data_IF_088450377065
#
_entry.id   IF_088450377065
#
_cell.length_a   1.000
_cell.length_b   1.000
_cell.length_c   1.000
_cell.angle_alpha   90.00
_cell.angle_beta   90.00
_cell.angle_gamma   90.00
#
_symmetry.space_group_name_H-M   'P 1'
#
loop_
_entity.id
_entity.type
_entity.pdbx_description
1 polymer ?
#
# COMPACT_ATOMS: atom_id res chain seq x y z
N UNK A 1 -9.33 -34.36 8.52
CA UNK A 1 -8.48 -33.28 8.29
C UNK A 1 -8.74 -31.76 7.78
N UNK A 2 -9.22 -30.75 8.55
CA UNK A 2 -9.94 -29.78 8.72
C UNK A 2 -8.78 -28.71 7.28
N UNK A 3 -9.56 -28.13 6.04
CA UNK A 3 -9.69 -27.10 5.61
C UNK A 3 -9.40 -26.12 6.51
N UNK A 4 -8.21 -25.08 5.77
CA UNK A 4 -7.59 -23.92 6.16
C UNK A 4 -8.08 -22.89 5.74
N UNK A 5 -8.99 -22.88 5.02
CA UNK A 5 -9.30 -21.59 4.27
C UNK A 5 -8.86 -20.31 5.62
N UNK A 6 -9.31 -19.01 5.02
CA UNK A 6 -8.98 -18.03 5.86
C UNK A 6 -9.99 -18.04 6.91
N UNK A 7 -10.50 -18.83 7.69
CA UNK A 7 -11.29 -19.05 9.13
C UNK A 7 -11.80 -17.79 9.22
N UNK A 8 -11.67 -16.75 8.88
CA UNK A 8 -12.36 -15.13 9.28
C UNK A 8 -13.41 -14.49 8.25
N UNK A 9 -13.63 -15.28 6.89
CA UNK A 9 -13.92 -14.69 6.05
C UNK A 9 -15.80 -15.36 5.56
N UNK A 10 -15.79 -14.27 6.99
CA UNK A 10 -17.46 -13.50 6.49
C UNK A 10 -17.05 -12.40 5.44
N UNK A 11 -17.26 -12.19 4.06
CA UNK A 11 -17.81 -11.15 3.36
C UNK A 11 -17.44 -9.52 3.94
N UNK A 12 -18.22 -9.55 4.80
CA UNK A 12 -17.75 -8.14 5.90
C UNK A 12 -16.11 -8.11 6.29
N UNK A 13 -15.45 -9.17 6.37
CA UNK A 13 -13.85 -8.64 6.34
C UNK A 13 -13.37 -8.68 5.70
N UNK A 14 -13.56 -8.43 4.60
CA UNK A 14 -12.77 -8.19 3.13
C UNK A 14 -12.80 -6.93 2.77
N UNK A 15 -11.70 -6.46 2.33
CA UNK A 15 -11.62 -4.77 1.89
C UNK A 15 -10.81 -4.86 0.35
N UNK A 16 -11.62 -5.11 -0.38
CA UNK A 16 -11.42 -5.17 -1.71
C UNK A 16 -10.34 -3.88 -2.30
N UNK A 17 -9.40 -4.31 -3.26
CA UNK A 17 -8.87 -3.38 -4.30
C UNK A 17 -9.11 -3.15 -5.39
N UNK A 18 -9.75 -1.69 -5.67
CA UNK A 18 -10.07 -1.82 -7.11
C UNK A 18 -8.81 -1.19 -7.99
N UNK A 19 -9.01 -1.21 -9.36
CA UNK A 19 -8.26 -0.64 -10.33
C UNK A 19 -9.35 1.03 -10.83
N UNK A 20 -8.40 1.56 -11.69
CA UNK A 20 -9.23 2.97 -11.74
C UNK A 20 -10.42 2.80 -12.49
N UNK A 21 -11.23 1.29 -13.23
CA UNK A 21 -12.20 0.91 -13.73
C UNK A 21 -13.22 0.69 -12.55
N UNK A 22 -12.86 0.08 -11.66
CA UNK A 22 -13.37 -0.13 -10.31
C UNK A 22 -13.86 -1.56 -10.26
N UNK A 23 -13.12 -2.46 -11.23
CA UNK A 23 -12.79 -3.98 -11.16
C UNK A 23 -11.71 -4.11 -9.93
N UNK A 24 -12.69 -5.53 -9.16
CA UNK A 24 -11.73 -6.15 -8.09
C UNK A 24 -10.35 -6.59 -8.98
N UNK A 25 -9.41 -6.16 -8.07
CA UNK A 25 -8.04 -7.16 -8.72
C UNK A 25 -7.79 -7.63 -7.38
N UNK A 26 -7.93 -7.48 -6.11
CA UNK A 26 -7.45 -8.40 -5.04
C UNK A 26 -8.44 -7.84 -3.91
N UNK A 27 -7.98 -8.27 -2.54
CA UNK A 27 -8.80 -8.36 -1.78
C UNK A 27 -7.83 -9.00 -0.75
N UNK A 28 -8.00 -7.83 0.81
CA UNK A 28 -7.59 -8.51 1.87
C UNK A 28 -8.50 -8.61 3.48
N UNK A 29 -8.00 -9.87 4.00
CA UNK A 29 -9.16 -9.96 5.15
C UNK A 29 -8.45 -9.13 6.33
N UNK A 30 -9.16 -8.38 7.03
CA UNK A 30 -8.88 -7.73 8.21
C UNK A 30 -8.37 -7.90 9.16
N UNK A 31 -8.84 -9.09 9.51
CA UNK A 31 -8.91 -10.10 10.76
C UNK A 31 -7.80 -10.70 10.74
N UNK A 32 -6.90 -11.41 9.42
CA UNK A 32 -5.94 -12.59 9.53
C UNK A 32 -4.62 -11.52 8.40
N UNK A 33 -5.15 -10.54 8.09
CA UNK A 33 -4.21 -10.21 6.99
C UNK A 33 -3.36 -10.53 6.18
N UNK A 34 -4.34 -11.75 5.97
CA UNK A 34 -4.07 -12.54 4.29
C UNK A 34 -4.67 -11.78 2.96
N UNK A 35 -3.60 -11.98 2.22
CA UNK A 35 -4.48 -11.19 0.87
C UNK A 35 -4.77 -12.37 -0.34
N UNK A 36 -5.10 -11.75 -1.39
CA UNK A 36 -5.66 -12.16 -2.43
C UNK A 36 -5.30 -11.44 -3.70
N UNK A 37 -4.91 -11.98 -4.86
CA UNK A 37 -4.91 -10.94 -5.96
C UNK A 37 -5.34 -11.75 -7.27
N UNK A 38 -5.61 -11.19 -8.15
CA UNK A 38 -6.32 -11.77 -9.56
C UNK A 38 -4.72 -12.08 -9.87
N UNK A 39 -4.71 -13.14 -10.82
CA UNK A 39 -3.31 -13.63 -11.79
C UNK A 39 -2.77 -12.89 -12.16
N UNK A 40 -3.60 -11.97 -13.23
CA UNK A 40 -3.21 -11.06 -14.06
C UNK A 40 -2.82 -9.08 -13.59
N UNK A 41 -2.71 -9.33 -12.16
CA UNK A 41 -2.62 -7.77 -11.58
C UNK A 41 -0.99 -8.66 -11.94
N UNK A 42 -0.19 -7.61 -12.49
CA UNK A 42 1.20 -8.06 -12.75
C UNK A 42 2.12 -7.69 -11.32
N UNK A 43 1.99 -8.73 -10.87
CA UNK A 43 2.66 -9.19 -9.81
C UNK A 43 3.44 -10.41 -10.38
N UNK A 44 5.01 -10.27 -9.66
CA UNK A 44 5.59 -11.63 -9.97
C UNK A 44 4.89 -12.89 -10.31
N UNK A 45 4.78 -14.28 -10.78
CA UNK A 45 4.74 -15.14 -10.43
C UNK A 45 4.49 -16.11 -9.59
N UNK A 46 5.77 -15.56 -9.29
CA UNK A 46 6.58 -16.56 -8.05
C UNK A 46 6.04 -16.11 -6.57
N UNK A 47 5.26 -14.92 -6.10
CA UNK A 47 4.71 -14.28 -5.34
C UNK A 47 3.22 -14.72 -4.86
N UNK A 48 2.17 -15.54 -5.76
CA UNK A 48 1.20 -15.91 -6.06
C UNK A 48 1.66 -17.48 -6.34
N UNK A 49 0.71 -18.00 -4.97
CA UNK A 49 1.00 -19.74 -4.53
C UNK A 49 -0.21 -20.01 -5.23
N UNK A 50 0.60 -21.11 -6.94
CA UNK A 50 -0.15 -21.57 -7.27
C UNK A 50 0.08 -22.85 -7.28
N UNK A 51 0.84 -23.72 -6.82
CA UNK A 51 0.99 -24.86 -6.76
C UNK A 51 0.32 -25.56 -6.41
N UNK A 52 -1.16 -25.92 -5.56
CA UNK A 52 -2.38 -26.59 -5.45
C UNK A 52 -3.38 -26.20 -5.51
N UNK A 53 -4.21 -28.16 -5.82
CA UNK A 53 -5.06 -27.62 -6.05
C UNK A 53 -6.29 -27.53 -4.96
N UNK A 54 -5.58 -27.33 -3.96
CA UNK A 54 -6.49 -27.18 -2.20
C UNK A 54 -7.35 -25.69 -2.42
N UNK A 55 -8.50 -25.93 -1.86
CA UNK A 55 -9.01 -24.61 -1.92
C UNK A 55 -8.42 -23.52 -0.45
N UNK A 56 -7.38 -23.79 -0.28
CA UNK A 56 -7.17 -22.93 0.51
C UNK A 56 -6.07 -21.93 -0.16
N UNK A 57 -5.63 -22.14 -1.46
CA UNK A 57 -4.78 -21.08 -2.24
C UNK A 57 -5.51 -20.10 -3.22
N UNK A 58 -6.48 -20.89 -3.36
CA UNK A 58 -7.42 -20.49 -4.77
C UNK A 58 -9.03 -19.82 -3.80
N UNK A 59 -9.20 -18.49 -3.90
CA UNK A 59 -10.69 -18.04 -3.79
C UNK A 59 -11.55 -17.61 -5.15
N UNK A 60 -12.97 -18.09 -4.64
CA UNK A 60 -13.39 -17.67 -5.80
C UNK A 60 -14.50 -16.15 -5.21
N UNK A 61 -14.47 -15.28 -6.00
CA UNK A 61 -15.00 -14.43 -5.14
C UNK A 61 -15.84 -13.65 -6.09
N UNK A 62 -17.29 -13.31 -6.14
CA UNK A 62 -17.93 -12.84 -7.59
C UNK A 62 -17.42 -13.10 -8.82
N UNK A 63 -17.40 -14.76 -8.90
CA UNK A 63 -17.42 -15.20 -10.20
C UNK A 63 -15.72 -14.83 -11.04
N UNK A 64 -14.96 -14.75 -10.49
CA UNK A 64 -13.64 -14.59 -10.46
C UNK A 64 -12.35 -15.36 -9.51
N UNK A 65 -11.33 -16.01 -10.15
CA UNK A 65 -10.53 -16.93 -9.58
C UNK A 65 -9.34 -15.59 -8.78
N UNK A 66 -9.11 -15.56 -7.36
CA UNK A 66 -8.08 -15.17 -7.19
C UNK A 66 -7.10 -15.71 -6.01
N UNK A 67 -5.77 -15.56 -6.15
CA UNK A 67 -4.68 -16.26 -5.66
C UNK A 67 -4.20 -15.62 -4.33
N UNK A 68 -3.76 -16.86 -3.74
CA UNK A 68 -3.72 -16.58 -2.02
C UNK A 68 -1.70 -15.99 -2.52
N UNK A 69 -1.84 -14.82 -1.67
CA UNK A 69 -0.29 -14.09 -2.07
C UNK A 69 0.25 -14.88 -0.85
N UNK A 70 2.16 -14.77 -1.42
CA UNK A 70 3.19 -14.89 0.14
C UNK A 70 3.28 -13.87 0.60
N UNK A 71 3.47 -13.59 1.93
CA UNK A 71 3.92 -12.55 2.11
C UNK A 71 5.44 -12.41 2.00
N UNK A 72 5.61 -11.08 1.46
CA UNK A 72 7.34 -10.64 1.11
C UNK A 72 8.18 -10.87 2.22
N UNK A 73 8.70 -11.73 2.33
CA UNK A 73 9.88 -11.71 3.25
C UNK A 73 10.95 -10.23 3.43
N UNK A 74 10.11 -9.61 3.66
CA UNK A 74 11.10 -8.26 4.00
C UNK A 74 11.97 -8.35 5.14
N UNK A 75 12.94 -8.19 5.28
CA UNK A 75 13.81 -7.88 6.64
C UNK A 75 13.16 -6.97 6.61
N UNK A 76 12.23 -6.95 8.17
CA UNK A 76 12.13 -5.70 8.75
C UNK A 76 13.61 -5.03 9.35
N UNK A 77 14.16 -3.62 9.26
CA UNK A 77 14.77 -3.18 10.25
C UNK A 77 14.38 -3.12 11.83
N UNK A 78 15.54 -3.46 12.42
CA UNK A 78 14.77 -2.86 14.10
C UNK A 78 14.46 -1.18 14.21
N UNK A 79 13.48 -1.41 14.32
CA UNK A 79 12.77 0.01 14.56
C UNK A 79 12.22 0.75 12.87
N UNK A 80 10.98 1.42 12.91
CA UNK A 80 10.64 2.04 11.85
C UNK A 80 11.33 3.19 11.01
N UNK A 81 11.85 2.29 10.06
CA UNK A 81 13.04 2.70 8.74
C UNK A 81 13.19 2.38 7.92
N UNK A 82 12.42 2.22 6.93
CA UNK A 82 11.81 1.52 5.65
C UNK A 82 13.20 1.58 5.14
N UNK A 83 13.87 1.07 4.98
CA UNK A 83 15.14 0.57 3.76
C UNK A 83 16.44 1.31 3.87
N UNK A 84 17.19 1.00 3.81
CA UNK A 84 18.56 1.89 4.17
C UNK A 84 18.72 2.86 3.03
N UNK A 85 18.39 2.34 1.79
CA UNK A 85 18.51 2.94 0.27
C UNK A 85 17.34 4.35 0.28
N UNK A 86 17.62 5.59 0.18
CA UNK A 86 16.59 6.79 0.44
C UNK A 86 17.33 7.69 -1.20
N UNK A 87 16.66 7.86 -1.44
CA UNK A 87 16.54 9.14 -2.75
C UNK A 87 15.93 10.45 -2.38
N UNK A 88 16.70 11.49 -2.09
CA UNK A 88 16.69 13.09 -1.62
C UNK A 88 16.08 13.91 -3.16
N UNK A 89 14.62 13.78 -3.12
CA UNK A 89 14.15 14.96 -3.74
C UNK A 89 13.99 16.18 -3.33
N UNK A 90 14.87 16.88 -4.18
CA UNK A 90 14.77 18.67 -3.74
C UNK A 90 13.49 19.27 -4.60
N UNK A 91 12.86 20.37 -4.13
CA UNK A 91 11.97 21.33 -4.99
C UNK A 91 12.20 21.00 -6.29
N UNK A 92 12.99 21.24 -6.86
CA UNK A 92 12.86 21.10 -8.31
C UNK A 92 13.15 19.77 -8.89
N UNK A 93 12.65 18.41 -8.56
CA UNK A 93 13.17 17.37 -8.57
C UNK A 93 12.09 16.37 -8.84
N UNK A 94 11.28 16.92 -8.50
CA UNK A 94 9.49 15.87 -8.48
C UNK A 94 9.53 15.31 -9.76
N UNK A 95 9.62 15.53 -10.54
CA UNK A 95 9.72 15.12 -11.99
C UNK A 95 10.35 13.49 -11.88
N UNK A 96 11.17 13.07 -11.17
CA UNK A 96 11.90 11.85 -11.18
C UNK A 96 11.13 10.82 -9.90
N UNK A 97 9.71 11.64 -9.53
CA UNK A 97 8.67 10.65 -8.76
C UNK A 97 7.58 10.55 -9.45
N UNK A 98 7.51 9.41 -9.85
CA UNK A 98 6.05 8.76 -10.31
C UNK A 98 4.84 8.02 -9.25
N UNK A 99 3.70 8.24 -9.76
CA UNK A 99 2.92 7.03 -9.31
C UNK A 99 3.27 5.68 -8.65
N UNK A 100 2.83 5.38 -7.46
CA UNK A 100 3.09 4.37 -6.65
C UNK A 100 4.53 4.23 -6.31
N UNK A 101 5.30 5.40 -6.16
CA UNK A 101 6.28 5.70 -5.02
C UNK A 101 6.12 6.04 -4.02
N UNK A 102 6.74 5.68 -2.92
CA UNK A 102 6.77 5.71 -1.35
C UNK A 102 7.80 6.83 -0.73
N UNK A 103 7.20 7.80 -0.75
CA UNK A 103 7.80 9.11 -0.06
C UNK A 103 7.47 9.50 1.18
N UNK A 104 9.13 10.27 1.95
CA UNK A 104 9.03 10.62 3.29
C UNK A 104 9.21 11.89 3.15
N UNK A 105 8.93 12.86 4.27
CA UNK A 105 9.18 14.03 4.50
C UNK A 105 9.14 13.91 5.91
N UNK A 106 9.84 15.31 6.48
CA UNK A 106 10.41 15.34 7.70
C UNK A 106 8.80 16.37 8.74
N UNK A 107 8.02 16.22 9.67
CA UNK A 107 7.44 17.43 10.12
C UNK A 107 7.53 17.06 11.66
N UNK A 108 7.28 18.38 12.25
CA UNK A 108 8.01 18.34 13.71
C UNK A 108 7.59 17.38 14.44
N UNK A 109 8.88 16.49 14.68
CA UNK A 109 8.84 15.36 15.11
C UNK A 109 8.98 14.39 15.00
N UNK A 110 8.89 13.60 13.58
CA UNK A 110 8.54 12.60 13.04
C UNK A 110 8.73 12.08 11.35
N UNK A 111 9.28 11.52 11.01
CA UNK A 111 8.83 11.17 9.66
C UNK A 111 7.68 10.89 9.25
N UNK A 112 6.99 11.52 8.16
CA UNK A 112 5.98 11.05 7.89
C UNK A 112 5.82 10.79 6.43
N UNK A 113 5.03 9.54 5.81
CA UNK A 113 4.98 8.68 4.56
C UNK A 113 3.86 9.01 4.30
N UNK A 114 3.78 8.70 2.43
CA UNK A 114 2.80 8.95 2.11
C UNK A 114 3.28 8.05 0.66
N UNK A 115 2.17 7.19 0.07
CA UNK A 115 1.78 7.02 -1.72
C UNK A 115 1.48 8.31 -2.55
N UNK A 116 2.60 8.42 -3.98
CA UNK A 116 2.08 9.45 -4.95
C UNK A 116 1.37 8.27 -5.62
N UNK A 117 0.07 9.47 -5.48
CA UNK A 117 -0.91 9.14 -6.85
C UNK A 117 -0.63 9.82 -8.19
N UNK A 118 -0.37 11.07 -8.22
CA UNK A 118 0.23 11.78 -9.36
C UNK A 118 1.05 13.01 -9.43
N UNK A 119 1.69 13.35 -10.01
CA UNK A 119 2.91 14.04 -10.16
C UNK A 119 2.58 15.46 -10.98
N UNK A 120 2.08 16.47 -10.53
CA UNK A 120 2.15 17.58 -11.36
C UNK A 120 3.01 18.56 -11.47
N UNK A 121 4.05 18.83 -12.18
CA UNK A 121 5.47 19.10 -12.38
C UNK A 121 5.51 20.72 -12.85
N UNK A 122 3.24 21.03 -13.30
CA UNK A 122 3.13 22.42 -13.72
C UNK A 122 3.33 23.29 -12.26
N UNK A 123 2.55 22.40 -11.52
CA UNK A 123 2.30 23.50 -10.04
C UNK A 123 3.17 22.51 -8.80
N UNK A 124 4.31 21.83 -9.02
CA UNK A 124 5.01 21.75 -8.20
C UNK A 124 4.36 20.91 -7.09
N UNK A 125 3.33 20.31 -7.37
CA UNK A 125 2.41 18.94 -6.39
C UNK A 125 2.26 18.08 -6.76
N UNK A 126 2.09 17.36 -5.49
CA UNK A 126 1.58 15.80 -5.28
C UNK A 126 0.45 15.57 -4.93
N UNK A 127 -0.28 14.55 -5.67
CA UNK A 127 -1.36 14.05 -5.19
C UNK A 127 -1.18 12.97 -4.39
N UNK A 128 -1.48 12.75 -3.22
CA UNK A 128 -0.68 11.33 -2.26
C UNK A 128 -1.61 10.94 -1.51
N UNK A 129 -1.66 9.93 -0.59
CA UNK A 129 -2.66 9.46 -0.33
C UNK A 129 -1.87 8.66 1.33
N UNK A 130 -2.36 9.45 2.36
CA UNK A 130 -1.42 9.23 3.73
C UNK A 130 -2.29 9.21 4.90
N UNK A 131 -1.68 8.71 6.04
CA UNK A 131 -2.70 8.93 7.16
C UNK A 131 -2.41 10.76 7.48
N UNK A 132 -3.41 11.43 7.54
CA UNK A 132 -3.36 12.94 8.00
C UNK A 132 -4.40 13.01 9.65
N UNK A 133 -3.95 14.15 9.92
CA UNK A 133 -5.12 14.83 11.21
C UNK A 133 -6.46 15.42 10.92
N UNK A 134 -7.64 14.32 11.25
CA UNK A 134 -8.56 15.61 10.99
C UNK A 134 -9.63 15.75 12.48
N UNK A 135 -9.46 17.23 12.62
CA UNK A 135 -9.92 17.43 14.26
C UNK A 135 -9.14 16.30 15.25
N UNK A 136 -9.86 15.58 15.47
CA UNK A 136 -9.58 14.77 17.08
C UNK A 136 -9.11 13.54 16.39
N UNK A 137 -9.03 12.90 15.39
CA UNK A 137 -9.04 11.56 14.88
C UNK A 137 -7.50 11.95 13.93
N UNK A 138 -7.19 10.48 13.65
CA UNK A 138 -6.64 10.41 12.40
C UNK A 138 -7.19 9.47 11.54
N UNK A 139 -7.14 9.78 9.88
CA UNK A 139 -7.87 9.42 9.30
C UNK A 139 -6.57 8.92 7.65
N UNK A 140 -6.73 8.17 6.70
CA UNK A 140 -6.61 8.08 5.63
C UNK A 140 -7.14 9.25 4.62
N UNK A 141 -6.39 9.87 3.64
CA UNK A 141 -6.72 10.69 2.63
C UNK A 141 -5.78 10.89 1.56
N UNK A 142 -7.07 11.30 0.78
CA UNK A 142 -6.30 11.72 -0.90
C UNK A 142 -5.88 13.26 -0.52
N UNK A 143 -4.50 13.65 -0.20
CA UNK A 143 -4.49 15.46 -0.25
C UNK A 143 -3.37 15.76 -1.56
N UNK A 144 -3.77 16.77 -1.70
CA UNK A 144 -2.80 17.60 -3.32
C UNK A 144 -1.34 17.90 -1.56
N UNK A 145 -0.40 17.46 -1.57
CA UNK A 145 0.89 18.13 -1.07
C UNK A 145 1.46 18.78 -1.75
N UNK A 146 2.15 20.47 -1.45
CA UNK A 146 2.70 20.87 -2.03
C UNK A 146 4.27 21.00 -1.60
N UNK A 147 5.08 20.53 -2.52
CA UNK A 147 6.50 20.47 -2.31
C UNK A 147 7.39 21.61 -1.68
N UNK A 148 7.13 22.79 -1.93
CA UNK A 148 7.10 24.15 -1.70
C UNK A 148 7.19 24.35 -0.03
N UNK A 149 6.03 23.53 0.67
CA UNK A 149 6.27 23.52 2.43
C UNK A 149 7.09 22.83 2.96
N UNK A 150 7.73 21.98 2.40
CA UNK A 150 8.43 20.51 2.67
C UNK A 150 9.92 21.08 2.50
N UNK A 151 10.59 21.17 3.45
CA UNK A 151 12.67 21.41 2.61
C UNK A 151 13.18 20.22 1.83
N UNK A 152 12.82 19.19 2.24
CA UNK A 152 13.21 17.87 1.51
C UNK A 152 11.99 16.78 1.43
N UNK A 153 11.94 16.28 0.32
CA UNK A 153 11.39 14.58 0.37
C UNK A 153 11.92 13.79 -0.34
N UNK A 154 12.53 12.51 0.50
CA UNK A 154 12.40 11.57 0.42
C UNK A 154 12.04 10.01 -0.62
N UNK A 155 12.53 9.55 -1.86
CA UNK A 155 11.96 8.52 -2.20
C UNK A 155 12.08 6.95 -1.34
N UNK A 156 11.80 6.61 -1.06
CA UNK A 156 12.10 5.21 -0.50
C UNK A 156 12.20 4.17 -1.66
N UNK A 157 13.58 3.81 -1.63
CA UNK A 157 13.80 2.91 -2.50
C UNK A 157 14.07 1.38 -1.82
N UNK A 158 13.03 0.37 -2.73
CA UNK A 158 13.13 -0.99 -2.30
C UNK A 158 14.06 -1.91 -3.34
N UNK A 159 14.75 -2.27 -2.50
CA UNK A 159 15.85 -3.32 -3.29
C UNK A 159 15.06 -4.45 -3.89
N UNK A 160 14.51 -5.05 -3.29
CA UNK A 160 13.09 -6.53 -4.05
C UNK A 160 11.96 -6.08 -4.40
N UNK A 161 11.38 -7.10 -5.49
CA UNK A 161 10.14 -7.28 -5.72
C UNK A 161 9.17 -6.32 -5.35
N UNK A 162 8.41 -5.24 -6.31
CA UNK A 162 7.97 -4.03 -6.10
C UNK A 162 7.03 -4.41 -6.37
N UNK A 163 5.14 -4.64 -6.04
CA UNK A 163 4.18 -4.47 -6.62
C UNK A 163 4.26 -3.81 -7.76
N UNK A 164 3.62 -3.86 -8.86
CA UNK A 164 3.44 -3.08 -9.88
C UNK A 164 2.37 -1.32 -9.21
N UNK A 165 2.43 -0.67 -10.18
CA UNK A 165 1.79 0.42 -9.88
C UNK A 165 0.56 0.33 -9.48
N UNK A 166 -0.43 -0.56 -10.48
CA UNK A 166 -2.14 -0.37 -10.12
C UNK A 166 -2.11 -0.94 -8.84
N UNK A 167 -1.64 -2.33 -8.65
CA UNK A 167 -1.85 -2.53 -7.15
C UNK A 167 -1.46 -1.94 -6.29
N UNK A 168 -0.29 -1.22 -6.03
CA UNK A 168 -0.05 -0.04 -5.24
C UNK A 168 -1.34 0.90 -4.78
N UNK A 169 -1.19 1.37 -5.74
CA UNK A 169 -2.31 2.54 -5.77
C UNK A 169 -4.13 1.89 -5.75
N UNK A 170 -4.17 1.06 -5.73
CA UNK A 170 -5.63 0.03 -5.45
C UNK A 170 -5.45 -0.33 -3.86
N UNK A 171 -4.24 -0.82 -3.24
CA UNK A 171 -4.13 -0.52 -1.72
C UNK A 171 -4.18 0.61 -1.18
N UNK A 172 -3.54 1.48 -1.67
CA UNK A 172 -3.79 2.61 -0.85
C UNK A 172 -4.82 3.33 -0.93
N UNK A 173 -6.10 3.03 -1.94
CA UNK A 173 -7.55 3.38 -2.00
C UNK A 173 -8.36 2.68 -1.57
N UNK A 174 -7.75 1.48 -0.89
CA UNK A 174 -8.50 0.48 -0.03
C UNK A 174 -9.02 1.39 1.22
N UNK A 175 -7.74 1.94 1.63
CA UNK A 175 -8.20 2.80 2.78
C UNK A 175 -8.75 3.67 2.99
N UNK A 176 -9.25 4.59 2.31
CA UNK A 176 -10.14 5.64 1.76
C UNK A 176 -11.55 5.38 2.76
N UNK A 177 -11.59 3.77 2.36
CA UNK A 177 -13.33 3.59 2.63
C UNK A 177 -13.16 3.30 4.00
N UNK A 178 -12.33 3.38 4.87
CA UNK A 178 -12.67 3.00 6.41
C UNK A 178 -11.21 3.87 7.13
N UNK A 179 -12.25 3.88 8.26
CA UNK A 179 -12.08 4.62 9.66
C UNK A 179 -11.39 4.10 10.29
N UNK A 180 -10.06 3.05 9.72
CA UNK A 180 -9.09 2.17 10.80
C UNK A 180 -8.81 3.74 12.15
N UNK A 181 -8.56 2.68 13.12
CA UNK A 181 -7.78 3.70 14.28
C UNK A 181 -6.50 3.50 14.16
N UNK A 182 -5.97 4.33 14.23
CA UNK A 182 -4.31 5.01 13.78
C UNK A 182 -4.02 4.66 15.28
N UNK A 183 -2.47 3.74 14.90
CA UNK A 183 -1.52 3.38 15.94
C UNK A 183 -0.35 3.78 15.84
N UNK A 184 0.47 4.41 16.09
CA UNK A 184 1.60 5.15 16.08
C UNK A 184 2.61 4.21 15.67
N UNK A 185 2.76 2.66 16.59
CA UNK A 185 3.52 2.03 16.39
C UNK A 185 3.68 0.66 15.60
N UNK A 186 2.11 0.62 14.92
CA UNK A 186 1.46 -0.70 14.42
C UNK A 186 0.85 -0.58 13.10
N UNK A 187 -0.30 1.20 13.18
CA UNK A 187 -0.94 1.29 12.35
C UNK A 187 -0.27 2.68 12.07
N UNK A 188 0.52 3.08 11.42
CA UNK A 188 0.80 4.39 11.34
C UNK A 188 1.24 4.40 9.91
N UNK A 189 1.63 6.26 9.12
CA UNK A 189 2.00 6.21 7.91
C UNK A 189 2.85 5.19 7.01
N UNK A 190 4.01 5.44 8.29
CA UNK A 190 5.37 4.14 7.50
C UNK A 190 4.45 2.27 7.13
N UNK A 191 3.95 1.92 8.36
CA UNK A 191 3.15 0.76 7.81
C UNK A 191 1.75 0.60 6.54
N UNK A 192 1.19 1.82 6.39
CA UNK A 192 0.35 2.20 5.44
C UNK A 192 1.51 1.34 4.24
N UNK A 193 1.92 2.95 3.98
CA UNK A 193 3.04 2.88 2.48
C UNK A 193 3.63 1.78 2.45
N UNK A 194 4.48 1.27 3.38
CA UNK A 194 4.71 -0.45 3.50
C UNK A 194 4.23 -1.07 2.60
N UNK A 195 2.87 -1.78 3.24
CA UNK A 195 1.70 -2.32 2.86
C UNK A 195 1.70 -1.82 1.63
N UNK A 196 1.27 -0.79 1.00
CA UNK A 196 0.80 -0.50 -0.33
C UNK A 196 2.11 -1.23 -1.89
N UNK A 197 3.82 -0.67 -1.02
CA UNK A 197 4.36 -1.13 -1.81
C UNK A 197 4.86 -2.60 -1.92
N UNK A 198 4.38 -3.81 -0.86
CA UNK A 198 5.00 -4.77 -0.83
C UNK A 198 3.76 -5.33 -0.40
#
# INVERSE_FOLDING_TARGET
MGNKQCKCADEISLVEYKDDESQVIGFRCEKCASEWLKYNVECEKDLLVQESTSDDHMKLYKGHHFYRRKPLQIEKPKACEVSVDITPIKMNGIDKLKAGDHISWFRIFYWHHAIVLAVNTKTQTLKVIHWTRCGQSFVVKEEDLDVQESDVIFKINYADVVDSVKLVIARARSFLVKTKSYWLFTNNCETLATFCKT
#
